data_IF_894419075357
#
_entry.id   IF_894419075357
#
_cell.length_a   1.000
_cell.length_b   1.000
_cell.length_c   1.000
_cell.angle_alpha   90.00
_cell.angle_beta   90.00
_cell.angle_gamma   90.00
#
_symmetry.space_group_name_H-M   'P 1'
#
loop_
_entity.id
_entity.type
_entity.pdbx_description
1 polymer ?
#
# COMPACT_ATOMS: atom_id res chain seq x y z
N UNK A 1 1.59 -14.04 -50.37
CA UNK A 1 1.05 -13.38 -50.38
C UNK A 1 0.91 -12.92 -48.81
N UNK A 2 1.19 -11.88 -48.70
CA UNK A 2 1.04 -11.81 -47.54
C UNK A 2 -0.33 -10.24 -47.65
N UNK A 3 -1.15 -10.82 -47.04
CA UNK A 3 -2.41 -9.86 -46.72
C UNK A 3 -2.20 -9.02 -45.39
N UNK A 4 -1.05 -8.31 -45.54
CA UNK A 4 -0.61 -7.38 -44.49
C UNK A 4 -2.01 -6.46 -44.60
N UNK A 5 -2.89 -6.62 -43.94
CA UNK A 5 -3.83 -5.26 -43.89
C UNK A 5 -3.13 -4.86 -42.55
N UNK A 6 -2.64 -4.03 -43.28
CA UNK A 6 -2.15 -2.27 -42.81
C UNK A 6 -3.72 -1.95 -42.30
N UNK A 7 -3.83 -2.05 -41.23
CA UNK A 7 -4.73 -1.64 -40.89
C UNK A 7 -4.44 0.39 -40.60
N UNK A 8 -5.41 0.74 -41.10
CA UNK A 8 -5.66 2.25 -41.35
C UNK A 8 -5.45 3.02 -40.25
N UNK A 9 -4.65 4.02 -40.11
CA UNK A 9 -4.86 5.00 -39.04
C UNK A 9 -5.98 4.99 -37.92
N UNK A 10 -7.40 5.37 -39.06
CA UNK A 10 -8.31 5.25 -38.76
C UNK A 10 -9.05 4.24 -37.69
N UNK A 11 -8.93 3.16 -38.57
CA UNK A 11 -9.53 1.80 -37.73
C UNK A 11 -8.60 1.48 -36.50
N UNK A 12 -7.11 2.10 -36.25
CA UNK A 12 -6.45 1.68 -35.11
C UNK A 12 -7.33 2.62 -34.37
N UNK A 13 -7.32 4.14 -34.48
CA UNK A 13 -8.09 4.78 -33.35
C UNK A 13 -9.11 4.41 -33.17
N UNK A 14 -10.54 3.92 -34.05
CA UNK A 14 -11.42 3.79 -33.52
C UNK A 14 -11.41 2.46 -32.64
N UNK A 15 -10.73 1.29 -32.82
CA UNK A 15 -10.30 0.15 -31.84
C UNK A 15 -9.81 0.41 -30.68
N UNK A 16 -8.85 1.62 -30.47
CA UNK A 16 -8.20 1.99 -29.33
C UNK A 16 -9.11 2.76 -28.47
N UNK A 17 -10.29 3.38 -29.13
CA UNK A 17 -11.31 4.20 -28.14
C UNK A 17 -12.30 3.48 -27.97
N UNK A 18 -12.49 2.36 -28.44
CA UNK A 18 -13.72 1.09 -28.04
C UNK A 18 -12.93 0.53 -26.66
N UNK A 19 -11.58 0.07 -26.70
CA UNK A 19 -11.31 -0.65 -25.65
C UNK A 19 -11.02 0.25 -25.00
N UNK A 20 -10.62 1.81 -24.48
CA UNK A 20 -10.29 2.74 -23.58
C UNK A 20 -12.00 2.66 -22.81
N UNK A 21 -13.10 2.41 -23.86
CA UNK A 21 -14.45 2.47 -23.00
C UNK A 21 -14.66 1.51 -22.21
N UNK A 22 -14.30 0.30 -22.71
CA UNK A 22 -14.35 -0.95 -21.73
C UNK A 22 -13.89 -0.85 -20.11
N UNK A 23 -12.78 -0.57 -19.89
CA UNK A 23 -11.87 -0.90 -18.56
C UNK A 23 -12.22 0.46 -17.56
N UNK A 24 -13.34 1.43 -18.17
CA UNK A 24 -13.04 2.59 -17.62
C UNK A 24 -13.78 3.08 -16.31
N UNK A 25 -14.80 1.71 -15.85
CA UNK A 25 -14.61 1.57 -14.11
C UNK A 25 -13.57 1.38 -13.50
N UNK A 26 -13.17 0.23 -14.00
CA UNK A 26 -12.44 -0.12 -13.36
C UNK A 26 -10.60 0.57 -13.40
N UNK A 27 -10.55 1.67 -14.09
CA UNK A 27 -9.64 2.70 -14.29
C UNK A 27 -10.31 3.97 -13.24
N UNK A 28 -11.02 4.51 -13.17
CA UNK A 28 -11.60 5.03 -12.00
C UNK A 28 -12.19 4.50 -10.47
N UNK A 29 -12.01 3.03 -10.56
CA UNK A 29 -11.92 2.25 -8.90
C UNK A 29 -10.42 2.71 -8.92
N UNK A 30 -9.35 2.50 -9.83
CA UNK A 30 -8.44 2.40 -9.59
C UNK A 30 -8.17 3.77 -9.14
N UNK A 31 -8.64 5.14 -9.49
CA UNK A 31 -8.05 6.43 -9.13
C UNK A 31 -8.84 6.81 -8.04
N UNK A 32 -9.83 6.11 -7.74
CA UNK A 32 -10.48 6.52 -6.22
C UNK A 32 -9.70 5.45 -5.09
N UNK A 33 -8.44 4.53 -5.43
CA UNK A 33 -8.28 4.08 -4.51
C UNK A 33 -6.49 4.31 -4.44
N UNK A 34 -6.45 5.92 -5.26
CA UNK A 34 -5.29 6.00 -4.62
C UNK A 34 -4.50 6.98 -3.28
N UNK A 35 -3.50 6.07 -2.71
CA UNK A 35 -3.17 6.56 -1.62
C UNK A 35 -3.07 7.97 -1.76
N UNK A 36 -3.67 8.63 -0.32
CA UNK A 36 -3.56 9.97 -0.31
C UNK A 36 -3.95 10.35 1.29
N UNK A 37 -3.53 11.80 1.56
CA UNK A 37 -3.20 12.06 2.76
C UNK A 37 -1.50 11.91 3.53
N UNK A 38 -1.48 11.54 4.50
CA UNK A 38 -0.26 11.48 5.41
C UNK A 38 -0.02 10.34 5.73
N UNK A 39 1.25 9.34 5.53
CA UNK A 39 1.07 8.42 5.77
C UNK A 39 2.38 8.89 7.12
N UNK A 40 2.30 7.93 8.46
CA UNK A 40 2.60 8.50 9.39
C UNK A 40 3.86 7.12 9.54
N UNK A 41 5.40 7.53 9.59
CA UNK A 41 6.33 6.58 9.93
C UNK A 41 5.93 5.89 11.20
N UNK A 42 5.84 4.40 11.70
CA UNK A 42 6.08 4.28 13.01
C UNK A 42 7.49 3.88 13.27
N UNK A 43 7.76 4.09 14.80
CA UNK A 43 8.72 3.90 15.76
C UNK A 43 8.71 2.35 15.91
N UNK A 44 9.61 1.53 16.34
CA UNK A 44 9.98 0.63 16.92
C UNK A 44 9.60 0.31 18.42
N UNK A 45 8.92 0.03 19.26
CA UNK A 45 8.31 0.17 20.63
C UNK A 45 9.20 -1.44 21.05
N UNK A 46 9.83 -1.06 22.49
CA UNK A 46 10.59 -2.19 22.93
C UNK A 46 10.45 -2.11 24.54
N UNK A 47 10.55 -3.58 24.59
CA UNK A 47 9.92 -3.51 26.26
C UNK A 47 11.06 -3.84 26.80
N UNK A 48 10.82 -3.41 28.16
CA UNK A 48 11.84 -3.16 29.33
C UNK A 48 13.57 -4.25 28.97
N UNK A 49 13.20 -5.17 28.72
CA UNK A 49 13.73 -6.71 28.07
C UNK A 49 14.29 -6.45 26.58
N UNK A 50 14.48 -5.38 26.30
CA UNK A 50 14.68 -4.94 24.65
C UNK A 50 14.31 -5.87 23.92
N UNK A 51 12.91 -6.53 23.69
CA UNK A 51 12.55 -7.49 23.03
C UNK A 51 11.55 -6.05 22.15
N UNK A 52 11.01 -6.41 20.57
CA UNK A 52 9.51 -5.30 19.99
C UNK A 52 8.50 -5.79 20.73
N UNK A 53 8.05 -4.43 21.44
CA UNK A 53 6.51 -4.53 22.28
C UNK A 53 5.64 -4.49 20.84
N UNK A 54 5.27 -5.93 20.39
CA UNK A 54 4.11 -5.69 19.39
C UNK A 54 2.63 -5.32 19.96
N UNK A 55 2.87 -5.44 20.87
CA UNK A 55 0.98 -4.68 21.90
C UNK A 55 0.77 -3.26 21.21
N UNK A 56 2.51 -2.44 22.10
CA UNK A 56 2.68 -1.10 21.96
C UNK A 56 2.77 -0.59 20.47
N UNK A 57 2.67 -1.41 19.31
CA UNK A 57 3.01 -1.34 18.28
C UNK A 57 1.53 -1.10 17.60
N UNK A 58 0.28 -1.87 18.08
CA UNK A 58 -0.49 -1.57 17.61
C UNK A 58 -1.18 -0.56 18.14
N UNK A 59 -1.02 -0.53 19.48
CA UNK A 59 -1.63 1.12 20.10
C UNK A 59 -1.24 2.07 19.35
N UNK A 60 0.27 1.93 18.83
CA UNK A 60 0.26 3.40 17.92
C UNK A 60 -0.23 3.25 16.55
N UNK A 61 -0.36 2.23 15.74
CA UNK A 61 -1.64 2.42 15.02
C UNK A 61 -2.64 2.86 14.90
N UNK A 62 -3.13 2.12 16.13
CA UNK A 62 -4.62 2.50 16.70
C UNK A 62 -4.94 4.12 16.97
N UNK A 63 -3.69 5.02 17.74
CA UNK A 63 -3.73 6.03 17.77
C UNK A 63 -3.54 7.20 16.50
N UNK A 64 -2.64 6.78 15.74
CA UNK A 64 -2.61 6.93 14.23
C UNK A 64 -4.15 7.12 13.40
N UNK A 65 -4.59 5.82 13.74
CA UNK A 65 -6.19 5.93 13.00
C UNK A 65 -7.23 7.02 13.58
N UNK A 66 -7.31 7.40 14.95
CA UNK A 66 -7.35 8.08 15.63
C UNK A 66 -7.58 9.73 15.52
N UNK A 67 -5.93 9.48 14.67
CA UNK A 67 -5.68 10.95 14.77
C UNK A 67 -6.22 11.17 13.03
N UNK A 68 -6.42 10.69 12.03
CA UNK A 68 -7.05 10.85 10.67
C UNK A 68 -5.84 10.95 10.44
N UNK A 69 -5.00 10.02 10.28
CA UNK A 69 -3.72 9.59 9.61
C UNK A 69 -4.19 8.47 8.56
N UNK A 70 -4.20 8.48 7.33
CA UNK A 70 -4.48 7.57 6.72
C UNK A 70 -3.68 6.52 6.13
N UNK A 71 -2.32 6.19 6.74
CA UNK A 71 -1.93 5.05 6.56
C UNK A 71 -0.34 5.50 6.96
N UNK A 72 0.24 4.10 7.94
CA UNK A 72 1.50 3.69 8.17
C UNK A 72 2.31 3.45 7.61
N UNK A 73 3.63 3.27 7.69
CA UNK A 73 4.79 2.70 7.42
C UNK A 73 5.71 1.86 8.42
N UNK A 74 6.09 1.37 8.31
CA UNK A 74 6.64 -0.13 9.43
C UNK A 74 7.48 -0.97 8.31
N UNK A 75 8.85 -1.29 8.94
CA UNK A 75 9.94 -0.42 9.71
C UNK A 75 10.27 0.20 8.53
N UNK A 76 11.05 1.52 8.76
CA UNK A 76 11.61 2.57 8.02
C UNK A 76 13.17 2.66 9.13
N UNK A 77 14.23 3.39 8.55
CA UNK A 77 15.37 3.66 8.68
C UNK A 77 14.90 4.29 10.54
N UNK A 78 14.10 5.21 10.53
CA UNK A 78 13.83 5.58 12.03
C UNK A 78 13.08 4.93 12.95
N UNK A 79 12.66 3.56 12.24
CA UNK A 79 11.98 2.02 13.15
C UNK A 79 13.13 1.50 13.24
N UNK A 80 14.08 1.56 13.41
CA UNK A 80 15.59 0.96 13.26
C UNK A 80 15.64 -0.88 13.04
N UNK A 81 15.42 -0.84 11.12
CA UNK A 81 14.75 -1.70 10.51
C UNK A 81 16.20 -3.08 10.14
N UNK A 82 17.03 -2.30 10.45
CA UNK A 82 18.72 -3.07 10.24
C UNK A 82 18.92 -3.26 11.91
N UNK A 83 18.43 -3.14 12.63
CA UNK A 83 18.20 -4.17 14.07
C UNK A 83 17.10 -5.03 14.36
N UNK A 84 15.87 -5.69 13.51
CA UNK A 84 14.93 -6.54 13.56
C UNK A 84 15.50 -7.86 12.83
N UNK A 85 14.81 -8.50 13.12
CA UNK A 85 15.28 -9.94 12.81
C UNK A 85 13.84 -10.27 11.66
N UNK A 86 14.45 -10.92 10.78
CA UNK A 86 13.06 -11.49 9.94
C UNK A 86 11.80 -11.80 10.20
N UNK A 87 12.22 -12.41 11.63
CA UNK A 87 11.21 -12.92 12.04
C UNK A 87 9.96 -12.09 12.77
N UNK A 88 11.07 -10.77 13.77
CA UNK A 88 10.13 -9.58 14.45
C UNK A 88 9.35 -8.55 13.38
N UNK A 89 10.18 -8.75 12.34
CA UNK A 89 9.50 -8.07 11.09
C UNK A 89 8.22 -8.88 10.46
N UNK A 90 7.91 -9.94 10.33
CA UNK A 90 7.01 -10.45 9.93
C UNK A 90 6.27 -10.42 10.71
N UNK A 91 6.35 -10.70 12.11
CA UNK A 91 5.14 -10.49 13.25
C UNK A 91 5.00 -9.16 12.89
N UNK A 92 5.74 -7.80 13.22
CA UNK A 92 5.15 -6.72 12.83
C UNK A 92 4.13 -6.37 11.66
N UNK A 93 4.76 -7.04 10.93
CA UNK A 93 3.78 -6.58 9.54
C UNK A 93 2.04 -7.30 10.00
N UNK A 94 2.24 -8.68 10.41
CA UNK A 94 0.82 -9.19 11.00
C UNK A 94 0.62 -8.19 12.05
N UNK A 95 1.18 -7.84 12.90
CA UNK A 95 0.68 -7.11 14.11
C UNK A 95 -0.52 -5.97 13.34
N UNK A 96 0.57 -4.89 12.39
CA UNK A 96 -0.15 -3.60 12.08
C UNK A 96 -1.07 -3.96 11.03
N UNK A 97 -1.59 -5.03 10.26
CA UNK A 97 -2.47 -5.26 9.32
C UNK A 97 -3.77 -5.36 10.38
N UNK A 98 -3.59 -6.65 11.08
CA UNK A 98 -4.38 -6.33 12.56
C UNK A 98 -5.16 -5.45 13.08
N UNK A 99 -4.17 -4.75 13.37
CA UNK A 99 -4.64 -3.01 14.07
C UNK A 99 -5.10 -2.11 12.87
N UNK A 100 -4.74 -2.24 12.05
CA UNK A 100 -5.59 -1.42 11.16
C UNK A 100 -6.76 -2.06 10.01
N UNK A 101 -7.29 -2.88 10.71
CA UNK A 101 -8.42 -3.54 10.56
C UNK A 101 -9.92 -2.71 11.17
N UNK A 102 -10.71 -2.04 10.44
CA UNK A 102 -11.53 -1.15 11.08
C UNK A 102 -11.34 -0.15 10.63
#
# INVERSE_FOLDING_TARGET
>A
MTNSQLISRRELLVSLSASALLPYPAILSAAENKMRGALMILSTPYTDDDQVDFEDLAKEVRFCAQCGVQGVVWPQNSSEQRYLSSQERMKGFEVIAEASRG
#
